data_IF_224862809212
#
_entry.id   IF_224862809212
#
_cell.length_a   1.000
_cell.length_b   1.000
_cell.length_c   1.000
_cell.angle_alpha   90.00
_cell.angle_beta   90.00
_cell.angle_gamma   90.00
#
_symmetry.space_group_name_H-M   'P 1'
#
loop_
_entity.id
_entity.type
_entity.pdbx_description
1 polymer ?
#
# COMPACT_ATOMS: atom_id res chain seq x y z
N UNK A 1 22.88 -31.21 2.66
CA UNK A 1 22.74 -30.29 0.97
C UNK A 1 21.46 -29.37 0.98
N UNK A 2 20.76 -29.93 1.72
CA UNK A 2 20.02 -28.45 1.96
C UNK A 2 20.62 -26.81 2.72
N UNK A 3 21.36 -27.40 3.64
CA UNK A 3 21.82 -26.40 4.17
C UNK A 3 22.73 -25.17 2.93
N UNK A 4 23.35 -25.65 2.07
CA UNK A 4 23.94 -25.13 0.76
C UNK A 4 22.96 -24.45 -0.28
N UNK A 5 21.79 -25.05 -0.01
CA UNK A 5 20.98 -24.68 -1.05
C UNK A 5 19.96 -23.04 -0.47
N UNK A 6 19.96 -22.99 0.77
CA UNK A 6 19.48 -21.70 1.56
C UNK A 6 20.29 -20.79 2.16
N UNK A 7 21.47 -21.25 1.82
CA UNK A 7 22.62 -19.83 1.69
C UNK A 7 22.51 -19.37 0.41
N UNK A 8 22.55 -19.69 -0.65
CA UNK A 8 22.39 -19.62 -1.87
C UNK A 8 20.82 -18.43 -2.63
N UNK A 9 19.75 -19.20 -1.18
CA UNK A 9 18.36 -17.95 -1.40
C UNK A 9 18.67 -16.60 -0.14
N UNK A 10 19.33 -16.97 0.98
CA UNK A 10 19.59 -15.27 1.45
C UNK A 10 20.40 -14.43 0.70
N UNK A 11 21.80 -15.18 0.07
CA UNK A 11 22.24 -14.36 -0.33
C UNK A 11 21.98 -13.27 -1.61
N UNK A 12 21.15 -14.25 -2.75
CA UNK A 12 19.98 -13.66 -3.45
C UNK A 12 19.31 -12.15 -3.09
N UNK A 13 18.52 -12.42 -1.92
CA UNK A 13 17.89 -11.60 -1.05
C UNK A 13 18.74 -10.11 -0.62
N UNK A 14 19.99 -10.27 -0.22
CA UNK A 14 20.67 -9.20 0.29
C UNK A 14 21.29 -8.63 -0.91
N UNK A 15 21.33 -9.17 -2.09
CA UNK A 15 22.12 -8.86 -3.20
C UNK A 15 20.84 -8.29 -3.90
N UNK A 16 19.82 -8.67 -4.01
CA UNK A 16 18.20 -7.97 -4.67
C UNK A 16 18.12 -6.72 -3.97
N UNK A 17 18.28 -6.68 -2.90
CA UNK A 17 17.87 -5.14 -1.97
C UNK A 17 18.97 -4.25 -2.12
N UNK A 18 20.25 -4.44 -1.90
CA UNK A 18 21.46 -4.03 -2.03
C UNK A 18 21.88 -3.09 -3.71
N UNK A 19 21.27 -4.02 -4.95
CA UNK A 19 21.23 -3.69 -6.17
C UNK A 19 19.89 -2.50 -6.38
N UNK A 20 18.75 -2.85 -5.78
CA UNK A 20 17.50 -2.10 -5.56
C UNK A 20 17.78 -0.74 -5.02
N UNK A 21 18.73 -0.56 -3.62
CA UNK A 21 18.89 0.27 -2.99
C UNK A 21 20.02 1.28 -3.51
N UNK A 22 21.01 0.81 -4.01
CA UNK A 22 21.89 1.37 -5.09
C UNK A 22 21.15 2.03 -6.43
N UNK A 23 20.14 1.44 -7.08
CA UNK A 23 19.85 2.17 -8.01
C UNK A 23 18.53 3.22 -7.66
N UNK A 24 17.99 3.13 -6.44
CA UNK A 24 16.94 3.83 -5.78
C UNK A 24 18.05 5.48 -5.38
N UNK A 25 19.44 5.29 -5.07
CA UNK A 25 19.72 6.06 -4.70
C UNK A 25 20.97 6.94 -5.72
N UNK A 26 21.44 6.09 -6.85
CA UNK A 26 21.41 6.74 -7.69
C UNK A 26 20.49 7.62 -8.62
N UNK A 27 19.58 7.32 -8.47
CA UNK A 27 18.63 7.87 -9.68
C UNK A 27 17.72 8.84 -8.57
N UNK A 28 17.86 9.03 -6.72
CA UNK A 28 16.81 9.71 -5.92
C UNK A 28 16.70 10.85 -6.56
N UNK A 29 17.41 11.72 -7.16
CA UNK A 29 16.64 13.45 -7.88
C UNK A 29 15.91 13.26 -8.77
N UNK A 30 16.00 11.89 -9.05
CA UNK A 30 14.94 12.17 -10.36
C UNK A 30 13.29 11.70 -9.97
N UNK A 31 13.67 10.46 -9.12
CA UNK A 31 12.13 10.19 -8.48
C UNK A 31 11.87 10.75 -7.40
N UNK A 32 12.39 11.99 -7.09
CA UNK A 32 11.82 13.00 -6.11
C UNK A 32 11.22 13.97 -6.78
N UNK A 33 11.88 14.34 -8.12
CA UNK A 33 11.47 15.88 -8.96
C UNK A 33 10.12 14.64 -9.57
N UNK A 34 9.93 13.43 -10.12
CA UNK A 34 8.85 13.40 -10.11
C UNK A 34 7.84 12.83 -9.27
N UNK A 35 7.57 12.71 -8.34
CA UNK A 35 6.94 12.23 -6.92
C UNK A 35 6.37 13.44 -6.39
N UNK A 36 7.02 14.60 -6.04
CA UNK A 36 6.80 16.02 -5.64
C UNK A 36 5.72 16.48 -5.88
N UNK A 37 5.17 16.60 -7.29
CA UNK A 37 4.21 16.67 -7.58
C UNK A 37 3.04 16.47 -6.77
N UNK A 38 3.07 14.88 -7.17
CA UNK A 38 1.98 13.86 -6.82
C UNK A 38 1.90 14.18 -4.89
N UNK A 39 3.01 13.91 -3.91
CA UNK A 39 2.79 14.46 -3.17
C UNK A 39 2.20 15.79 -2.41
N UNK A 40 2.66 16.49 -3.32
CA UNK A 40 1.57 17.93 -3.04
C UNK A 40 0.77 17.64 -3.34
N UNK A 41 0.23 16.81 -4.27
CA UNK A 41 -1.69 17.00 -4.88
C UNK A 41 -2.18 16.08 -3.56
N UNK A 42 -1.40 14.45 -3.54
CA UNK A 42 -2.12 14.19 -2.27
C UNK A 42 -2.58 14.89 -1.40
N UNK A 43 -1.24 15.65 -0.32
CA UNK A 43 -1.32 16.48 0.63
C UNK A 43 -2.22 17.40 0.45
N UNK A 44 -2.91 18.29 -0.75
CA UNK A 44 -3.25 19.12 -1.00
C UNK A 44 -5.12 18.34 -0.83
N UNK A 45 -4.91 17.44 -1.45
CA UNK A 45 -6.65 16.58 -1.32
C UNK A 45 -6.79 16.46 0.31
N UNK A 46 -5.98 15.69 0.82
CA UNK A 46 -5.95 15.19 2.11
C UNK A 46 -6.50 15.94 3.06
N UNK A 47 -5.73 17.09 2.49
CA UNK A 47 -6.06 18.55 3.70
C UNK A 47 -6.95 18.84 4.12
N UNK A 48 -7.73 19.10 2.43
CA UNK A 48 -9.15 20.03 2.18
C UNK A 48 -9.92 19.03 2.57
N UNK A 49 -9.97 17.61 2.33
CA UNK A 49 -11.37 16.40 3.15
C UNK A 49 -10.96 16.81 4.22
N UNK A 50 -10.03 16.40 4.88
CA UNK A 50 -9.89 16.40 6.69
C UNK A 50 -10.07 17.63 7.36
N UNK A 51 -9.95 18.76 6.72
CA UNK A 51 -10.28 20.27 6.92
C UNK A 51 -11.75 20.12 7.01
N UNK A 52 -12.48 20.06 5.80
CA UNK A 52 -14.50 19.89 5.67
C UNK A 52 -14.39 18.84 6.66
N UNK A 53 -14.12 18.01 6.72
CA UNK A 53 -14.28 16.73 8.43
C UNK A 53 -14.66 17.45 9.16
N UNK A 54 -13.42 18.02 9.62
CA UNK A 54 -13.23 19.26 10.91
C UNK A 54 -13.81 19.96 11.51
N UNK A 55 -14.77 21.00 10.33
CA UNK A 55 -15.88 21.77 10.12
C UNK A 55 -17.08 21.04 10.36
N UNK A 56 -17.30 19.99 9.68
CA UNK A 56 -18.67 19.50 9.65
C UNK A 56 -19.20 18.36 10.60
N UNK A 57 -17.64 17.89 11.65
CA UNK A 57 -18.17 17.21 12.58
C UNK A 57 -17.54 17.50 13.94
N UNK A 58 -18.05 18.36 14.61
CA UNK A 58 -16.99 18.73 15.32
C UNK A 58 -17.03 17.94 16.69
N UNK A 59 -18.05 17.05 17.24
CA UNK A 59 -18.13 16.74 18.41
C UNK A 59 -18.44 15.14 17.80
N UNK A 60 -17.35 14.34 17.00
CA UNK A 60 -16.92 13.15 16.69
C UNK A 60 -15.37 12.91 17.72
N UNK A 61 -15.57 11.77 17.57
CA UNK A 61 -14.10 11.08 18.32
C UNK A 61 -13.06 11.02 17.70
N UNK A 62 -12.24 11.56 17.74
CA UNK A 62 -11.07 11.25 16.47
C UNK A 62 -9.83 10.16 16.65
N UNK A 63 -10.05 9.14 15.97
CA UNK A 63 -9.19 7.55 16.16
C UNK A 63 -8.06 8.39 15.24
N UNK A 64 -6.42 7.66 16.04
CA UNK A 64 -5.38 7.95 14.96
C UNK A 64 -5.21 6.38 15.28
N UNK A 65 -5.26 5.58 13.99
CA UNK A 65 -4.62 4.32 13.97
C UNK A 65 -3.40 4.31 13.42
N UNK A 66 -2.33 3.57 12.85
CA UNK A 66 -1.03 3.76 12.96
C UNK A 66 -1.28 3.35 10.79
N UNK A 67 -2.20 2.01 10.84
CA UNK A 67 -2.32 1.42 9.70
C UNK A 67 -3.39 2.43 8.91
N UNK A 68 -4.53 3.10 9.62
CA UNK A 68 -5.79 3.37 9.08
C UNK A 68 -5.28 4.73 8.98
N UNK A 69 -4.22 5.28 9.88
CA UNK A 69 -4.35 7.05 9.98
C UNK A 69 -5.38 7.55 10.68
N UNK A 70 -5.72 9.05 10.22
CA UNK A 70 -7.12 9.29 10.96
C UNK A 70 -8.07 8.56 10.41
N UNK A 71 -9.09 8.49 11.92
CA UNK A 71 -9.54 7.58 11.25
C UNK A 71 -11.14 8.54 12.37
N UNK A 72 -12.44 9.21 11.65
CA UNK A 72 -13.71 9.91 12.18
C UNK A 72 -14.85 8.83 12.49
N UNK A 73 -14.80 8.60 13.68
CA UNK A 73 -15.53 7.84 14.66
C UNK A 73 -16.79 8.34 15.01
N UNK A 74 -18.06 8.42 13.95
CA UNK A 74 -19.24 8.57 14.22
C UNK A 74 -20.69 7.48 14.82
N UNK A 75 -20.19 7.71 16.01
CA UNK A 75 -21.75 6.97 16.81
C UNK A 75 -22.27 7.61 16.73
N UNK A 76 -23.35 6.98 15.30
CA UNK A 76 -25.11 6.99 15.26
C UNK A 76 -26.00 7.09 16.31
N UNK A 77 -26.12 7.49 17.27
CA UNK A 77 -26.75 7.04 18.69
C UNK A 77 -28.12 6.07 18.26
N UNK A 78 -28.83 6.27 16.80
CA UNK A 78 -29.91 5.95 16.14
C UNK A 78 -30.03 4.62 15.72
N UNK A 79 -28.85 4.05 15.38
CA UNK A 79 -28.40 2.45 14.88
C UNK A 79 -26.85 1.74 16.16
N UNK A 80 -27.64 1.46 17.00
CA UNK A 80 -26.43 1.27 18.24
C UNK A 80 -25.57 0.06 18.02
N UNK A 81 -25.66 -0.12 17.35
CA UNK A 81 -24.47 -1.24 16.96
C UNK A 81 -23.55 -1.10 15.62
N UNK A 82 -24.18 0.16 14.37
CA UNK A 82 -23.32 0.48 13.62
C UNK A 82 -22.23 1.35 13.82
N UNK A 83 -20.79 1.03 13.84
CA UNK A 83 -19.75 2.30 13.72
C UNK A 83 -19.48 2.23 12.09
N UNK A 84 -19.66 3.81 11.57
CA UNK A 84 -18.95 4.05 9.82
C UNK A 84 -17.78 4.65 10.36
N UNK A 85 -16.82 3.79 10.07
CA UNK A 85 -15.29 4.08 10.31
C UNK A 85 -14.84 4.95 9.15
N UNK A 86 -14.53 5.89 8.31
CA UNK A 86 -14.36 6.87 7.17
C UNK A 86 -12.21 6.70 7.79
N UNK A 87 -11.94 6.05 6.78
CA UNK A 87 -10.76 5.90 7.01
C UNK A 87 -9.82 6.60 5.91
N UNK A 88 -9.63 7.74 6.52
CA UNK A 88 -8.69 9.09 5.53
C UNK A 88 -7.36 8.19 4.69
N UNK A 89 -6.66 7.52 5.74
CA UNK A 89 -5.49 6.33 4.58
C UNK A 89 -5.53 6.11 2.89
N UNK A 90 -7.24 5.86 2.94
CA UNK A 90 -7.38 5.72 1.94
C UNK A 90 -6.92 6.14 0.18
N UNK A 91 -6.97 7.34 0.47
CA UNK A 91 -6.71 8.14 -0.75
C UNK A 91 -5.25 8.64 -0.69
N UNK A 92 -4.14 8.98 0.43
CA UNK A 92 -3.02 9.38 0.20
C UNK A 92 -2.91 7.41 -0.41
N UNK A 93 -2.67 6.60 -0.35
CA UNK A 93 -2.53 5.40 -0.62
C UNK A 93 -2.85 4.95 -2.44
N UNK A 94 -4.11 5.86 -2.63
CA UNK A 94 -4.20 5.49 -4.03
C UNK A 94 -3.44 6.65 -5.03
N UNK A 95 -3.02 8.26 -5.00
CA UNK A 95 -2.40 8.58 -5.34
C UNK A 95 -0.72 8.29 -4.75
N UNK A 96 -0.25 7.61 -3.93
CA UNK A 96 0.83 7.12 -4.12
C UNK A 96 0.95 5.95 -4.82
N UNK A 97 -0.17 4.94 -5.35
CA UNK A 97 -0.38 4.30 -6.22
C UNK A 97 0.26 4.29 -7.45
N UNK A 98 -1.01 5.65 -7.97
CA UNK A 98 -0.71 6.57 -9.33
C UNK A 98 1.30 6.84 -9.15
N UNK A 99 1.67 7.05 -8.26
CA UNK A 99 3.38 7.47 -8.73
C UNK A 99 4.03 6.05 -8.52
N UNK A 100 3.03 4.86 -8.78
CA UNK A 100 4.49 3.98 -9.13
C UNK A 100 4.02 3.84 -10.50
N UNK A 101 3.66 4.56 -11.70
CA UNK A 101 3.54 4.35 -12.49
C UNK A 101 4.38 5.14 -13.28
N UNK A 102 4.82 6.54 -13.17
CA UNK A 102 5.94 7.08 -14.04
C UNK A 102 7.24 6.80 -13.18
N UNK A 103 7.21 6.08 -11.59
CA UNK A 103 8.37 5.20 -11.29
C UNK A 103 8.45 3.88 -12.16
N UNK A 104 7.83 3.15 -12.13
CA UNK A 104 7.78 2.01 -13.30
C UNK A 104 8.47 2.06 -15.01
N UNK A 105 8.26 3.50 -15.21
CA UNK A 105 8.60 3.91 -16.42
C UNK A 105 9.95 3.94 -16.64
N UNK A 106 10.42 5.07 -15.46
CA UNK A 106 11.96 5.57 -15.46
C UNK A 106 12.69 3.94 -14.57
N UNK A 107 12.45 3.18 -14.27
CA UNK A 107 13.19 1.90 -14.04
C UNK A 107 13.21 1.22 -14.84
N UNK A 108 12.08 1.34 -16.38
CA UNK A 108 12.06 0.37 -17.53
C UNK A 108 13.30 1.15 -18.43
N UNK A 109 12.73 2.25 -18.57
CA UNK A 109 13.64 2.75 -19.34
C UNK A 109 15.31 2.78 -19.16
N UNK A 110 15.37 3.08 -17.74
CA UNK A 110 16.65 2.95 -17.35
C UNK A 110 17.60 1.67 -17.51
N UNK A 111 16.67 0.40 -16.81
CA UNK A 111 17.41 -0.66 -17.81
C UNK A 111 17.56 -0.78 -18.75
N UNK A 112 17.29 -0.18 -19.91
CA UNK A 112 18.02 0.15 -21.57
C UNK A 112 18.72 1.27 -21.50
N UNK A 113 19.21 1.98 -20.92
CA UNK A 113 20.40 2.90 -20.75
C UNK A 113 20.00 4.07 -21.23
N UNK A 114 18.61 4.23 -21.32
CA UNK A 114 17.71 5.56 -22.37
C UNK A 114 18.05 6.95 -21.40
N UNK A 115 18.51 8.11 -21.78
CA UNK A 115 18.35 9.16 -21.03
C UNK A 115 17.20 9.77 -21.35
N UNK A 116 16.45 9.81 -19.83
CA UNK A 116 15.22 10.01 -19.57
C UNK A 116 15.20 11.80 -18.96
N UNK A 117 14.80 12.52 -19.75
CA UNK A 117 13.89 13.82 -19.18
C UNK A 117 12.79 13.50 -18.23
N UNK A 118 12.84 14.08 -16.97
CA UNK A 118 11.76 14.56 -16.31
C UNK A 118 10.46 14.32 -17.32
N UNK A 119 10.27 15.70 -17.71
CA UNK A 119 9.36 15.83 -18.92
C UNK A 119 8.76 15.07 -19.78
N UNK A 120 9.65 14.00 -20.28
CA UNK A 120 9.44 12.94 -21.05
C UNK A 120 8.72 11.49 -20.63
N UNK A 121 9.50 11.56 -19.36
CA UNK A 121 8.54 10.46 -18.15
C UNK A 121 6.89 11.20 -18.17
N UNK A 122 6.84 12.53 -17.60
CA UNK A 122 5.22 13.40 -17.20
C UNK A 122 4.60 12.79 -18.40
N UNK A 123 5.15 13.25 -19.89
CA UNK A 123 4.09 13.69 -20.76
C UNK A 123 3.42 12.00 -21.12
N UNK A 124 4.42 11.16 -20.94
CA UNK A 124 4.51 9.48 -21.46
C UNK A 124 3.49 9.07 -20.25
N UNK A 125 3.52 9.69 -18.68
CA UNK A 125 2.21 9.06 -17.83
C UNK A 125 1.20 10.05 -17.66
N UNK A 126 1.46 11.08 -18.14
CA UNK A 126 -0.01 11.70 -18.40
C UNK A 126 -0.90 11.19 -19.31
N UNK A 127 -0.76 11.06 -20.46
CA UNK A 127 -1.23 10.32 -21.96
C UNK A 127 -1.49 9.21 -21.08
N UNK A 128 -1.33 8.32 -20.18
CA UNK A 128 -1.52 6.82 -19.72
C UNK A 128 -2.73 7.23 -18.92
N UNK A 129 -2.63 8.50 -18.06
CA UNK A 129 -3.31 8.52 -16.75
C UNK A 129 -5.17 7.62 -17.24
N UNK A 130 -5.67 7.59 -17.85
CA UNK A 130 -6.76 7.58 -18.25
C UNK A 130 -6.92 5.68 -18.05
N UNK A 131 -6.10 5.17 -18.34
CA UNK A 131 -5.57 3.92 -18.39
C UNK A 131 -5.64 3.18 -16.77
N UNK A 132 -4.99 3.94 -16.60
CA UNK A 132 -4.78 3.74 -15.10
C UNK A 132 -5.79 4.00 -14.09
N UNK A 133 -6.54 5.09 -14.62
CA UNK A 133 -7.90 5.55 -13.68
C UNK A 133 -9.11 4.59 -14.11
N UNK A 134 -9.12 4.15 -15.00
CA UNK A 134 -9.79 3.34 -15.90
C UNK A 134 -9.48 1.79 -14.81
N UNK A 135 -8.40 1.53 -14.81
CA UNK A 135 -8.17 0.21 -14.18
C UNK A 135 -8.45 0.07 -12.65
N UNK A 136 -7.46 0.88 -12.10
CA UNK A 136 -8.04 2.01 -10.53
C UNK A 136 -9.56 1.49 -10.14
N UNK A 137 -10.30 2.40 -10.94
CA UNK A 137 -11.71 2.39 -10.88
C UNK A 137 -12.61 0.96 -11.34
N UNK A 138 -11.88 0.11 -12.10
CA UNK A 138 -12.77 -1.31 -12.06
C UNK A 138 -11.98 -2.18 -10.87
N UNK A 139 -11.20 -2.00 -10.20
CA UNK A 139 -10.48 -2.34 -9.13
C UNK A 139 -11.61 -2.05 -7.95
N UNK A 140 -12.14 -0.67 -7.53
CA UNK A 140 -12.91 -0.09 -6.72
C UNK A 140 -14.30 -0.60 -6.89
N UNK A 141 -14.91 -0.57 -7.93
CA UNK A 141 -16.24 -1.74 -8.01
C UNK A 141 -16.16 -2.79 -8.20
N UNK A 142 -14.81 -3.50 -8.63
CA UNK A 142 -15.05 -5.30 -7.51
C UNK A 142 -14.79 -5.10 -6.55
N UNK A 143 -14.03 -4.51 -5.75
CA UNK A 143 -14.21 -4.35 -4.24
C UNK A 143 -15.06 -4.18 -3.89
N UNK A 144 -15.83 -3.03 -4.45
CA UNK A 144 -17.57 -2.77 -3.59
C UNK A 144 -18.35 -3.89 -4.26
N UNK A 145 -18.38 -4.76 -5.31
CA UNK A 145 -19.37 -5.69 -5.35
C UNK A 145 -19.22 -6.70 -4.47
N UNK A 146 -17.58 -7.01 -4.19
CA UNK A 146 -17.91 -8.04 -3.35
C UNK A 146 -18.06 -7.69 -2.01
N UNK A 147 -17.49 -6.16 -1.31
CA UNK A 147 -18.19 -6.40 -0.03
C UNK A 147 -19.77 -6.33 0.04
N UNK A 148 -20.28 -5.73 -1.12
CA UNK A 148 -21.43 -5.87 -0.87
C UNK A 148 -22.27 -7.44 -0.82
N UNK A 149 -21.61 -8.25 -1.72
CA UNK A 149 -22.09 -9.75 -1.55
C UNK A 149 -21.77 -10.26 -0.28
N UNK A 150 -20.90 -9.79 0.32
CA UNK A 150 -19.91 -10.31 1.67
C UNK A 150 -21.45 -9.95 3.06
N UNK A 151 -21.64 -8.72 2.82
CA UNK A 151 -22.38 -7.71 3.33
C UNK A 151 -23.95 -8.55 3.56
N UNK A 152 -24.77 -8.68 1.94
CA UNK A 152 -25.78 -9.15 1.76
C UNK A 152 -25.81 -10.88 2.41
N UNK A 153 -24.67 -11.50 2.22
CA UNK A 153 -24.07 -12.93 2.83
C UNK A 153 -24.33 -13.07 3.97
N UNK A 154 -23.57 -11.88 4.79
CA UNK A 154 -23.88 -11.93 6.16
C UNK A 154 -25.16 -11.61 6.71
N UNK A 155 -25.88 -11.10 6.20
CA UNK A 155 -27.16 -10.16 6.54
C UNK A 155 -27.91 -11.46 6.37
N UNK A 156 -28.25 -12.38 5.75
CA UNK A 156 -28.68 -13.68 5.11
C UNK A 156 -28.58 -14.59 6.07
N UNK A 157 -27.50 -14.90 6.20
CA UNK A 157 -26.91 -16.26 7.19
C UNK A 157 -26.44 -16.20 8.79
N UNK A 158 -26.07 -15.26 8.66
CA UNK A 158 -25.41 -14.90 10.09
C UNK A 158 -26.66 -14.70 10.98
N UNK A 159 -27.38 -13.03 10.82
CA UNK A 159 -28.25 -12.17 11.83
C UNK A 159 -29.34 -13.41 12.20
N UNK A 160 -29.78 -14.65 11.07
CA UNK A 160 -31.22 -14.87 12.00
C UNK A 160 -30.54 -16.30 12.65
N UNK A 161 -29.50 -16.60 12.33
CA UNK A 161 -28.97 -17.72 13.15
C UNK A 161 -27.98 -17.20 14.23
N UNK A 162 -27.47 -16.06 14.09
CA UNK A 162 -26.75 -15.56 15.29
C UNK A 162 -25.32 -16.05 15.47
N UNK A 163 -24.96 -17.20 14.49
CA UNK A 163 -24.15 -18.46 14.50
C UNK A 163 -22.60 -17.64 13.83
N UNK A 164 -22.04 -17.04 15.51
CA UNK A 164 -20.42 -16.93 14.98
C UNK A 164 -19.39 -17.72 14.37
N UNK A 165 -19.41 -19.05 14.19
CA UNK A 165 -19.00 -19.66 13.61
C UNK A 165 -19.04 -19.74 11.87
N UNK A 166 -20.49 -19.14 11.47
CA UNK A 166 -20.97 -19.31 9.94
C UNK A 166 -20.12 -17.87 9.81
N UNK A 167 -20.46 -16.75 10.15
CA UNK A 167 -19.76 -15.72 10.05
C UNK A 167 -18.39 -15.59 10.12
N UNK A 168 -17.42 -15.97 11.02
CA UNK A 168 -16.10 -16.77 10.86
C UNK A 168 -15.29 -17.62 9.54
N UNK A 169 -16.70 -18.06 9.00
CA UNK A 169 -16.25 -19.26 7.72
C UNK A 169 -16.53 -18.50 6.70
N UNK A 170 -17.67 -17.64 6.60
CA UNK A 170 -17.59 -16.36 5.20
C UNK A 170 -16.89 -15.86 5.69
N UNK A 171 -16.39 -14.88 6.47
CA UNK A 171 -14.53 -14.24 6.91
C UNK A 171 -13.56 -14.61 6.20
N UNK A 172 -13.55 -15.52 6.74
CA UNK A 172 -12.12 -16.26 5.81
C UNK A 172 -12.33 -16.76 4.25
N UNK A 173 -13.49 -17.25 4.06
CA UNK A 173 -13.97 -17.28 2.52
C UNK A 173 -13.54 -16.22 1.73
N UNK A 174 -13.88 -14.87 1.99
CA UNK A 174 -13.44 -13.56 1.37
C UNK A 174 -12.36 -13.27 2.10
N UNK A 175 -11.37 -13.24 2.55
CA UNK A 175 -10.63 -13.14 3.11
C UNK A 175 -9.51 -14.25 1.71
N UNK A 176 -10.13 -15.01 1.59
CA UNK A 176 -9.08 -15.90 0.39
C UNK A 176 -9.39 -15.56 -0.84
N UNK A 177 -10.78 -15.13 -0.90
CA UNK A 177 -11.21 -14.25 -2.36
C UNK A 177 -10.63 -13.42 -2.96
N UNK A 178 -10.38 -12.41 -2.36
CA UNK A 178 -9.55 -10.93 -1.75
C UNK A 178 -8.36 -11.06 -2.35
N UNK A 179 -7.42 -11.95 -1.30
CA UNK A 179 -6.14 -12.06 -1.30
C UNK A 179 -5.95 -13.13 -2.72
N UNK A 180 -6.59 -14.10 -2.74
CA UNK A 180 -6.41 -14.76 -4.49
C UNK A 180 -6.25 -13.74 -5.69
N UNK A 181 -7.37 -12.63 -5.47
CA UNK A 181 -7.40 -11.60 -6.75
C UNK A 181 -6.33 -10.76 -7.09
N UNK A 182 -6.17 -10.10 -5.58
CA UNK A 182 -5.15 -8.87 -5.44
C UNK A 182 -3.84 -9.27 -5.59
N UNK A 183 -2.99 -11.26 -5.72
CA UNK A 183 -2.12 -11.23 -5.98
C UNK A 183 -2.25 -11.45 -7.57
N UNK A 184 -3.68 -11.68 -7.84
CA UNK A 184 -3.62 -12.34 -9.63
C UNK A 184 -3.25 -10.87 -10.51
N UNK A 185 -3.59 -9.77 -9.79
CA UNK A 185 -3.83 -8.40 -10.40
C UNK A 185 -2.58 -7.57 -10.06
N UNK A 186 -1.63 -8.55 -9.14
CA UNK A 186 -0.74 -7.04 -8.47
C UNK A 186 0.14 -6.53 -9.64
N UNK A 187 0.31 -7.12 -11.01
CA UNK A 187 1.03 -6.60 -11.85
C UNK A 187 0.25 -5.74 -13.01
N UNK A 188 -1.09 -5.32 -13.06
CA UNK A 188 -1.41 -4.80 -13.91
C UNK A 188 -0.49 -3.67 -14.09
N UNK A 189 -0.60 -2.78 -13.11
CA UNK A 189 -0.04 -1.16 -13.58
C UNK A 189 1.69 -1.71 -14.52
N UNK A 190 2.58 -2.49 -13.96
CA UNK A 190 3.24 -2.90 -15.09
C UNK A 190 3.32 -3.05 -16.77
N UNK A 191 1.94 -3.62 -16.81
CA UNK A 191 1.49 -4.66 -18.12
C UNK A 191 0.95 -2.98 -18.91
N UNK A 192 0.40 -1.81 -18.35
CA UNK A 192 0.08 -0.96 -18.65
C UNK A 192 1.02 0.20 -18.84
N UNK A 193 2.15 0.32 -18.28
CA UNK A 193 3.44 1.28 -18.58
C UNK A 193 4.66 0.35 -19.20
N UNK A 194 4.66 -0.77 -18.94
CA UNK A 194 5.51 -1.36 -20.32
C UNK A 194 5.27 -2.21 -21.64
N UNK A 195 3.97 -2.56 -21.41
CA UNK A 195 3.29 -3.09 -22.98
C UNK A 195 2.36 -2.05 -23.35
N UNK A 196 2.07 -0.94 -22.72
CA UNK A 196 0.60 -0.35 -23.29
C UNK A 196 -0.11 -0.73 -23.26
N UNK A 197 -0.59 -1.59 -22.43
CA UNK A 197 -1.87 -2.56 -22.67
C UNK A 197 -3.20 -1.58 -21.79
N UNK A 198 -4.34 -1.64 -22.88
CA UNK A 198 -5.73 -1.58 -21.94
C UNK A 198 -5.96 -2.02 -20.59
N UNK A 199 -6.72 -1.41 -19.69
CA UNK A 199 -6.43 -1.89 -18.48
C UNK A 199 -7.33 -3.36 -18.71
N UNK A 200 -8.19 -3.64 -19.42
CA UNK A 200 -8.86 -5.17 -19.42
C UNK A 200 -7.79 -6.31 -19.28
N UNK A 201 -7.16 -5.27 -21.06
CA UNK A 201 -5.53 -6.62 -21.29
C UNK A 201 -4.78 -6.54 -20.32
N UNK A 202 -4.33 -5.36 -19.35
CA UNK A 202 -3.68 -5.70 -18.67
C UNK A 202 -4.06 -6.63 -17.44
N UNK A 203 -5.09 -6.63 -16.99
CA UNK A 203 -5.22 -7.56 -15.73
C UNK A 203 -5.33 -8.57 -16.09
N UNK A 204 -6.10 -9.18 -17.25
CA UNK A 204 -5.46 -10.48 -18.01
C UNK A 204 -4.60 -10.80 -18.37
N UNK A 205 -3.39 -10.39 -19.27
CA UNK A 205 -2.19 -10.61 -18.88
C UNK A 205 -0.78 -10.58 -17.65
N UNK A 206 -1.33 -9.23 -16.29
CA UNK A 206 -1.04 -9.93 -14.93
C UNK A 206 -1.95 -11.23 -14.43
N UNK A 207 -2.71 -11.65 -14.53
CA UNK A 207 -3.40 -12.84 -14.21
C UNK A 207 -2.96 -14.22 -14.98
N UNK A 208 -2.67 -14.30 -15.92
CA UNK A 208 -1.47 -14.76 -16.93
C UNK A 208 -0.38 -15.18 -16.93
N UNK A 209 0.60 -13.87 -16.02
CA UNK A 209 2.05 -14.31 -15.61
C UNK A 209 2.04 -14.84 -14.19
N UNK A 210 0.70 -15.05 -13.29
CA UNK A 210 0.65 -15.00 -11.93
C UNK A 210 0.30 -16.80 -12.28
N UNK A 211 -0.75 -17.38 -13.22
CA UNK A 211 -1.52 -18.53 -13.19
C UNK A 211 -0.39 -19.55 -12.69
N UNK A 212 0.69 -19.49 -13.46
CA UNK A 212 1.52 -21.19 -13.02
C UNK A 212 2.42 -20.64 -11.46
N UNK A 213 2.73 -20.11 -11.07
CA UNK A 213 3.65 -19.76 -10.16
C UNK A 213 2.79 -18.50 -9.03
N UNK A 214 1.45 -18.98 -8.63
CA UNK A 214 0.63 -18.01 -7.79
C UNK A 214 0.73 -18.17 -6.06
N UNK A 215 1.14 -18.98 -5.82
CA UNK A 215 2.47 -19.25 -4.52
C UNK A 215 3.21 -18.61 -4.52
N UNK A 216 4.04 -18.76 -5.38
CA UNK A 216 5.47 -18.00 -5.53
C UNK A 216 5.36 -16.69 -5.34
N UNK A 217 4.51 -16.09 -5.99
CA UNK A 217 3.95 -15.01 -6.01
C UNK A 217 3.74 -14.15 -4.56
N UNK A 218 2.44 -15.09 -4.02
CA UNK A 218 1.69 -14.75 -2.75
C UNK A 218 2.72 -14.69 -1.93
N UNK A 219 3.35 -15.89 -1.83
CA UNK A 219 4.81 -15.51 0.05
C UNK A 219 5.35 -13.97 -0.60
N UNK A 220 5.38 -13.79 -1.55
CA UNK A 220 7.07 -12.53 -1.96
C UNK A 220 6.03 -11.23 -1.78
N UNK A 221 4.07 -11.30 -2.20
CA UNK A 221 3.74 -10.16 -2.09
C UNK A 221 3.56 -9.40 -0.52
N UNK A 222 3.06 -10.99 -0.16
CA UNK A 222 2.41 -10.81 1.15
C UNK A 222 4.10 -10.53 2.18
N UNK A 223 4.92 -11.11 2.11
CA UNK A 223 6.51 -10.61 3.17
C UNK A 223 6.46 -9.36 2.30
N UNK A 224 6.41 -8.53 1.24
CA UNK A 224 6.65 -7.55 0.74
C UNK A 224 6.20 -6.10 1.85
N UNK A 225 4.01 -6.44 1.91
CA UNK A 225 3.69 -6.16 2.16
C UNK A 225 3.65 -5.81 3.94
N UNK A 226 3.74 -6.89 4.33
CA UNK A 226 4.49 -7.05 5.22
C UNK A 226 5.26 -6.35 6.05
N UNK A 227 6.47 -6.71 5.76
CA UNK A 227 7.70 -5.82 5.80
C UNK A 227 7.84 -4.29 5.32
N UNK A 228 7.41 -3.45 4.39
CA UNK A 228 6.71 -2.65 4.37
C UNK A 228 5.75 -1.85 5.25
N UNK A 229 4.88 -2.92 5.75
CA UNK A 229 3.66 -2.10 6.53
C UNK A 229 4.60 -1.85 8.50
N UNK A 230 5.39 -3.30 8.94
CA UNK A 230 6.29 -2.88 9.93
C UNK A 230 7.17 -1.65 10.07
N UNK A 231 8.17 -1.56 8.99
CA UNK A 231 9.08 -0.39 8.36
C UNK A 231 8.38 0.76 8.50
N UNK A 232 6.95 0.93 8.12
CA UNK A 232 5.90 2.19 7.79
C UNK A 232 5.43 2.53 9.22
N UNK A 233 4.91 1.46 10.05
CA UNK A 233 4.62 1.56 11.46
C UNK A 233 6.15 2.02 12.42
N UNK A 234 7.55 1.34 12.30
CA UNK A 234 8.52 1.97 13.31
C UNK A 234 8.61 3.04 12.86
N UNK A 235 8.91 3.72 11.59
CA UNK A 235 9.17 4.86 11.08
C UNK A 235 8.01 6.18 11.89
N UNK A 236 7.08 5.22 11.71
CA UNK A 236 5.78 6.78 12.05
C UNK A 236 6.32 6.67 13.06
N UNK A 237 5.79 5.75 14.53
CA UNK A 237 5.60 5.51 15.77
C UNK A 237 6.81 6.31 16.24
N UNK A 238 8.38 6.04 15.85
CA UNK A 238 9.54 6.61 16.41
C UNK A 238 9.50 8.48 15.72
N UNK A 239 9.02 8.84 15.07
CA UNK A 239 8.80 9.96 14.32
C UNK A 239 7.78 10.44 15.44
N UNK A 240 6.51 10.28 15.50
CA UNK A 240 5.68 10.83 16.91
C UNK A 240 6.44 10.56 18.16
N UNK A 241 7.12 9.89 18.73
CA UNK A 241 7.91 9.91 19.73
C UNK A 241 8.33 10.94 20.02
N UNK A 242 9.79 11.10 19.01
CA UNK A 242 10.39 12.49 18.82
C UNK A 242 10.14 14.00 18.82
N UNK A 243 8.57 13.80 18.14
CA UNK A 243 7.88 14.87 18.05
C UNK A 243 6.99 15.43 19.34
N UNK A 244 6.52 14.13 19.97
CA UNK A 244 6.25 14.27 21.66
C UNK A 244 7.25 15.10 22.31
N UNK A 245 8.19 14.91 21.96
CA UNK A 245 9.66 15.23 23.16
C UNK A 245 9.49 17.07 23.08
N UNK A 246 9.82 17.26 21.92
CA UNK A 246 9.57 18.47 21.05
C UNK A 246 8.54 19.39 21.28
N UNK A 247 7.41 18.80 20.78
CA UNK A 247 5.44 19.57 21.21
C UNK A 247 5.01 19.04 22.40
N UNK A 248 4.34 19.66 23.00
CA UNK A 248 3.68 19.49 24.48
C UNK A 248 2.48 18.89 23.90
N UNK A 249 1.45 19.14 22.43
CA UNK A 249 0.72 18.78 22.16
C UNK A 249 0.23 17.13 21.43
N UNK A 250 1.71 16.60 21.72
CA UNK A 250 2.08 15.40 21.39
C UNK A 250 1.89 14.26 22.48
N UNK A 251 1.88 14.98 23.99
CA UNK A 251 2.24 14.46 25.38
C UNK A 251 1.23 13.09 25.17
N UNK A 252 -0.11 13.36 24.64
CA UNK A 252 -1.19 12.28 24.97
C UNK A 252 -0.47 10.90 24.14
N UNK A 253 -0.25 11.31 23.11
CA UNK A 253 0.07 10.56 21.72
C UNK A 253 1.25 9.63 22.09
N UNK A 254 1.97 10.04 22.96
CA UNK A 254 3.33 9.38 24.14
C UNK A 254 3.10 8.45 24.87
N UNK A 255 2.44 9.15 26.14
CA UNK A 255 1.44 7.88 27.01
C UNK A 255 1.20 6.78 26.70
N UNK A 256 0.61 6.91 25.30
CA UNK A 256 -0.46 5.88 24.69
C UNK A 256 0.73 4.76 23.95
N UNK A 257 1.62 5.55 23.23
CA UNK A 257 2.35 4.73 22.36
C UNK A 257 4.20 4.17 23.20
N UNK A 258 4.17 4.61 24.49
CA UNK A 258 4.72 3.65 25.24
C UNK A 258 4.29 2.89 26.42
N UNK A 259 2.79 2.90 26.19
CA UNK A 259 2.09 1.48 27.49
C UNK A 259 2.47 0.50 26.51
N UNK A 260 2.61 -0.49 27.62
CA UNK A 260 2.72 -2.06 27.10
C UNK A 260 1.68 -2.71 26.22
N UNK A 261 0.79 -2.16 25.48
CA UNK A 261 -0.32 -3.07 24.41
C UNK A 261 0.37 -2.11 23.05
N UNK A 262 1.11 -1.24 23.49
CA UNK A 262 2.08 -0.50 22.09
C UNK A 262 2.88 -1.20 21.63
N UNK A 263 3.74 -1.61 22.01
CA UNK A 263 5.00 -2.88 21.74
C UNK A 263 4.25 -3.97 20.45
N UNK A 264 3.27 -4.52 20.76
CA UNK A 264 2.46 -5.13 19.92
C UNK A 264 2.25 -4.25 18.81
N UNK A 265 1.77 -3.00 18.70
CA UNK A 265 1.48 -2.03 17.58
C UNK A 265 3.00 -1.99 16.82
N UNK A 266 3.94 -1.95 17.73
CA UNK A 266 5.37 -1.59 17.13
C UNK A 266 6.06 -2.51 16.02
N UNK A 267 5.77 -3.98 16.27
CA UNK A 267 6.11 -5.00 15.92
C UNK A 267 5.67 -5.75 14.71
N UNK A 268 4.45 -4.76 14.08
CA UNK A 268 3.30 -4.71 12.66
C UNK A 268 2.61 -6.21 12.89
N UNK A 269 2.76 -6.92 14.24
CA UNK A 269 1.97 -8.52 14.64
C UNK A 269 0.15 -7.64 14.67
N UNK A 270 0.41 -6.33 14.37
CA UNK A 270 -1.20 -5.49 15.09
C UNK A 270 -1.41 -5.84 13.30
N UNK A 271 -0.55 -5.31 12.50
CA UNK A 271 -0.75 -4.89 11.22
C UNK A 271 -1.36 -5.90 10.38
N UNK A 272 -0.91 -7.01 10.95
CA UNK A 272 -1.29 -8.53 10.08
C UNK A 272 -2.85 -8.98 10.34
N UNK A 273 -2.76 -8.84 11.83
CA UNK A 273 -3.98 -9.07 12.65
C UNK A 273 -5.06 -8.37 12.36
N UNK A 274 -4.36 -6.62 11.68
CA UNK A 274 -5.65 -5.63 11.09
C UNK A 274 -6.60 -5.76 10.14
N UNK A 275 -5.25 -6.10 9.32
CA UNK A 275 -6.46 -6.36 8.17
C UNK A 275 -7.01 -7.75 8.19
N UNK A 276 -7.26 -8.27 9.54
CA UNK A 276 -7.91 -9.52 9.57
C UNK A 276 -9.15 -8.95 10.98
N UNK A 277 -8.91 -7.89 11.40
CA UNK A 277 -9.75 -7.12 11.92
C UNK A 277 -10.63 -5.65 11.47
N UNK A 278 -10.45 -5.80 10.42
CA UNK A 278 -10.96 -4.76 9.27
C UNK A 278 -12.29 -5.66 8.78
N UNK A 279 -11.74 -6.88 8.21
CA UNK A 279 -12.05 -7.90 7.92
C UNK A 279 -13.31 -8.64 9.56
N UNK A 280 -12.60 -8.99 10.46
CA UNK A 280 -13.75 -9.45 11.37
C UNK A 280 -14.07 -8.72 12.52
N UNK A 281 -14.22 -7.62 12.87
CA UNK A 281 -14.41 -6.81 13.47
C UNK A 281 -13.79 -6.81 14.90
N UNK A 282 -12.88 -7.35 15.21
CA UNK A 282 -12.28 -7.41 16.43
C UNK A 282 -11.06 -6.35 16.95
N UNK A 283 -11.18 -5.52 17.65
CA UNK A 283 -10.00 -4.64 17.84
C UNK A 283 -9.22 -4.01 16.95
N UNK A 284 -9.67 -3.05 16.44
CA UNK A 284 -8.68 -1.36 16.38
C UNK A 284 -8.14 -1.02 17.63
N UNK A 285 -6.45 -1.22 18.06
CA UNK A 285 -6.58 -0.20 18.91
C UNK A 285 -6.29 1.08 18.44
N UNK A 286 -7.30 1.76 18.57
CA UNK A 286 -7.72 3.06 18.24
C UNK A 286 -7.47 3.66 19.65
N UNK A 287 -6.19 4.70 18.95
CA UNK A 287 -5.99 5.65 20.37
C UNK A 287 -7.31 7.05 20.41
N UNK A 288 -8.06 6.33 20.99
CA UNK A 288 -9.27 7.00 21.38
C UNK A 288 -8.61 8.58 21.93
N UNK A 289 -8.21 9.65 21.51
CA UNK A 289 -7.87 11.01 21.57
C UNK A 289 -9.15 11.56 22.69
N UNK A 290 -8.58 11.75 23.90
CA UNK A 290 -9.34 12.18 24.71
C UNK A 290 -9.82 13.54 24.56
N UNK A 291 -9.16 14.46 23.83
CA UNK A 291 -8.87 15.71 23.27
C UNK A 291 -9.22 16.27 21.71
N UNK A 292 -10.10 16.66 21.03
CA UNK A 292 -9.67 17.32 19.59
C UNK A 292 -8.56 17.61 19.78
N UNK A 293 -7.07 17.01 18.53
CA UNK A 293 -6.07 17.34 18.16
C UNK A 293 -6.37 18.51 18.06
N UNK A 294 -4.99 19.71 17.93
CA UNK A 294 -4.89 21.02 17.42
C UNK A 294 -4.87 20.54 15.89
N UNK A 295 -5.22 21.45 15.25
CA UNK A 295 -5.53 21.48 13.84
C UNK A 295 -4.28 21.19 13.20
N UNK A 296 -3.05 21.89 13.46
CA UNK A 296 -1.57 21.91 13.14
C UNK A 296 -1.03 20.61 13.61
N UNK A 297 -1.23 19.58 14.73
CA UNK A 297 -1.11 18.53 14.76
C UNK A 297 -1.42 17.75 13.92
N UNK A 298 -2.92 17.66 13.53
CA UNK A 298 -3.08 16.52 12.03
C UNK A 298 -2.22 16.90 10.88
N UNK A 299 -1.98 18.39 10.77
CA UNK A 299 -1.60 18.99 9.74
C UNK A 299 0.05 18.29 9.48
N UNK A 300 0.72 18.20 10.81
CA UNK A 300 2.19 17.29 10.92
C UNK A 300 1.99 16.11 10.83
N UNK A 301 1.01 15.45 11.50
CA UNK A 301 1.33 13.81 11.16
C UNK A 301 0.57 13.26 9.65
N UNK A 302 -0.20 14.33 8.86
CA UNK A 302 0.10 13.85 7.57
C UNK A 302 0.87 13.97 7.05
N UNK A 303 1.32 14.96 6.95
CA UNK A 303 2.93 15.53 6.44
C UNK A 303 4.02 14.34 6.42
N UNK A 304 3.85 14.00 7.87
CA UNK A 304 4.90 12.48 8.69
C UNK A 304 4.85 11.36 7.19
N UNK A 305 3.48 11.38 6.98
CA UNK A 305 2.84 10.03 7.11
C UNK A 305 3.23 9.99 5.52
N UNK A 306 2.59 11.28 4.67
CA UNK A 306 3.21 11.28 3.09
C UNK A 306 4.12 11.07 2.81
N UNK A 307 4.87 11.61 3.74
CA UNK A 307 6.70 11.68 3.56
C UNK A 307 7.30 9.82 3.78
N UNK A 308 6.85 9.45 4.46
CA UNK A 308 6.98 8.30 4.74
C UNK A 308 6.63 6.82 3.30
N UNK A 309 5.17 7.45 3.08
CA UNK A 309 4.76 6.34 2.19
C UNK A 309 5.54 7.09 0.58
N UNK A 310 5.92 8.09 0.71
CA UNK A 310 6.83 8.67 -1.02
C UNK A 310 8.10 8.32 -0.91
N UNK A 311 8.91 7.87 0.31
CA UNK A 311 9.73 7.13 0.41
C UNK A 311 9.84 5.77 0.35
N UNK A 312 8.94 5.09 0.26
CA UNK A 312 8.44 3.57 0.34
C UNK A 312 7.99 3.39 -0.91
N UNK A 313 7.52 4.55 -1.77
CA UNK A 313 7.23 4.14 -2.71
C UNK A 313 7.71 3.76 -4.05
N UNK A 314 9.25 4.47 -4.65
CA UNK A 314 9.84 4.20 -5.36
C UNK A 314 10.60 2.47 -5.17
N UNK A 315 10.86 2.10 -3.81
CA UNK A 315 11.32 0.99 -3.52
C UNK A 315 10.17 -0.17 -3.64
N UNK A 316 9.10 0.17 -3.73
CA UNK A 316 8.06 -0.85 -4.24
C UNK A 316 7.69 -0.82 -5.95
N UNK A 317 7.72 0.48 -6.54
CA UNK A 317 7.81 0.29 -7.84
C UNK A 317 9.06 -0.52 -8.18
N UNK A 318 10.69 0.11 -7.60
CA UNK A 318 11.60 -1.32 -8.24
C UNK A 318 11.38 -2.62 -8.22
N UNK A 319 10.67 -2.73 -6.80
CA UNK A 319 10.86 -4.69 -6.48
C UNK A 319 9.45 -5.07 -7.41
N UNK A 320 8.63 -4.44 -7.29
CA UNK A 320 7.56 -4.91 -8.19
C UNK A 320 7.66 -5.45 -9.86
N UNK A 321 8.65 -3.93 -10.52
CA UNK A 321 8.76 -3.79 -11.22
C UNK A 321 10.06 -4.88 -12.06
N UNK A 322 10.78 -5.39 -11.12
CA UNK A 322 11.61 -6.50 -10.95
C UNK A 322 11.12 -8.07 -11.06
N UNK A 323 9.90 -8.19 -9.89
CA UNK A 323 9.24 -9.09 -10.48
C UNK A 323 8.82 -9.35 -11.82
N UNK A 324 8.36 -8.11 -12.68
CA UNK A 324 7.42 -8.53 -13.11
C UNK A 324 8.63 -8.82 -14.78
N UNK A 325 10.05 -8.24 -14.77
CA UNK A 325 10.57 -8.76 -15.76
C UNK A 325 11.45 -10.03 -15.56
N UNK A 326 11.33 -10.72 -14.05
CA UNK A 326 11.32 -11.91 -13.89
C UNK A 326 10.23 -13.05 -14.84
N UNK A 327 9.25 -12.50 -14.68
CA UNK A 327 8.12 -13.50 -15.48
C UNK A 327 8.06 -13.28 -16.99
N UNK A 328 8.41 -12.34 -17.16
CA UNK A 328 8.85 -12.13 -19.06
C UNK A 328 9.68 -12.80 -19.53
N UNK A 329 10.39 -13.21 -18.59
CA UNK A 329 11.12 -14.21 -19.29
C UNK A 329 12.46 -13.15 -19.84
N UNK A 330 12.56 -12.04 -19.38
CA UNK A 330 13.87 -11.21 -19.90
C UNK A 330 15.21 -11.28 -19.74
N UNK A 331 15.76 -12.49 -18.64
CA UNK A 331 16.69 -12.83 -18.67
C UNK A 331 17.66 -14.19 -19.52
N UNK A 332 16.63 -14.59 -20.58
CA UNK A 332 17.25 -15.89 -20.92
C UNK A 332 17.71 -15.29 -22.38
N UNK A 333 17.86 -14.15 -22.62
CA UNK A 333 18.02 -13.56 -23.83
C UNK A 333 19.60 -12.91 -24.04
N UNK A 334 19.84 -13.38 -22.51
CA UNK A 334 21.41 -12.05 -22.21
C UNK A 334 22.48 -13.64 -22.74
N UNK A 335 22.02 -14.11 -23.00
CA UNK A 335 23.06 -15.67 -23.04
C UNK A 335 23.59 -15.85 -24.26
N UNK A 336 23.21 -15.24 -24.95
CA UNK A 336 23.66 -15.33 -26.31
C UNK A 336 23.89 -14.00 -27.45
N UNK A 337 25.21 -13.23 -27.31
CA UNK A 337 25.27 -12.59 -28.44
C UNK A 337 26.16 -13.77 -29.04
N UNK A 338 25.92 -14.54 -30.60
CA UNK A 338 26.65 -15.47 -30.82
C UNK A 338 27.77 -14.10 -31.77
N UNK A 339 28.91 -13.91 -31.50
CA UNK A 339 29.73 -13.62 -32.67
C UNK A 339 30.13 -11.82 -32.22
N UNK A 340 31.38 -12.21 -32.00
CA UNK A 340 32.36 -11.49 -32.00
C UNK A 340 33.24 -12.37 -32.16
N UNK A 341 33.27 -12.71 -33.64
CA UNK A 341 33.92 -13.23 -34.75
C UNK A 341 35.21 -12.14 -34.89
N UNK A 342 36.38 -12.39 -33.97
CA UNK A 342 37.78 -11.71 -34.37
C UNK A 342 37.53 -12.25 -35.36
N UNK A 343 37.86 -11.37 -36.50
CA UNK A 343 38.92 -11.11 -38.00
C UNK A 343 39.84 -10.28 -37.73
#
# INVERSE_FOLDING_TARGET
>A
MIGLIENRRTLRILELFSRIFNFYRKHFELFWKVMIPLILLSFLIDFVVLNGFYRYFPNTSWVVGTSEGFSVTTVFESMQNWTFTFTFSSFITIFLWFAMCPLALTTFHRCHSINVSVQSVWQRTLRRIGSIFGASFLLLVWFLCIGICFLLLSVFFVLPTNSFPLFLLIGIAFIFVISYFMVRWSLFNQGIIIENLTALQAFRRSSELVRGRWWGFFVRYLLLVWGSGVLTGLIFAFTLIQLSIVEPGFMAIRNELLSEKSIGILLGIEAWLLYSNVLLGIGDINLALSSTPQFWTIGIILVIKTLIFAFLTPLWAILTTHLYLEQTGGENDSGDIPGTISS
#
